data_IF_486942181015
#
_entry.id   IF_486942181015
#
_cell.length_a   1.000
_cell.length_b   1.000
_cell.length_c   1.000
_cell.angle_alpha   90.00
_cell.angle_beta   90.00
_cell.angle_gamma   90.00
#
_symmetry.space_group_name_H-M   'P 1'
#
loop_
_entity.id
_entity.type
_entity.pdbx_description
1 polymer ?
#
# COMPACT_ATOMS: atom_id res chain seq x y z
N UNK A 1 3.51 26.39 3.57
CA UNK A 1 2.51 25.59 3.04
C UNK A 1 1.35 26.00 3.92
N UNK A 2 0.04 26.01 4.42
CA UNK A 2 -0.99 26.49 4.55
C UNK A 2 -1.69 25.34 5.58
N UNK A 3 -1.88 25.13 6.47
CA UNK A 3 -2.57 24.44 7.63
C UNK A 3 -4.24 24.80 7.61
N UNK A 4 -5.00 23.75 7.17
CA UNK A 4 -6.56 24.58 6.95
C UNK A 4 -7.33 23.29 7.97
N UNK A 5 -7.66 23.84 8.86
CA UNK A 5 -8.48 22.60 9.62
C UNK A 5 -10.00 22.78 8.32
N UNK A 6 -10.59 21.57 8.07
CA UNK A 6 -11.59 20.93 7.08
C UNK A 6 -12.09 19.68 7.53
N UNK A 7 -13.92 19.79 7.11
CA UNK A 7 -14.00 18.37 6.96
C UNK A 7 -13.58 17.83 5.56
N UNK A 8 -13.38 16.48 5.94
CA UNK A 8 -12.93 15.54 4.67
C UNK A 8 -13.99 14.49 4.89
N UNK A 9 -14.25 13.90 3.07
CA UNK A 9 -14.98 12.38 3.17
C UNK A 9 -14.03 12.00 2.29
N UNK A 10 -13.79 10.84 2.00
CA UNK A 10 -12.94 9.96 1.16
C UNK A 10 -13.16 8.11 1.04
N UNK A 11 -13.18 7.69 0.30
CA UNK A 11 -12.46 6.39 -0.06
C UNK A 11 -11.12 6.46 -0.76
N UNK A 12 -10.73 7.35 -0.89
CA UNK A 12 -9.40 7.19 -1.33
C UNK A 12 -8.00 7.68 -0.69
N UNK A 13 -7.68 6.80 0.40
CA UNK A 13 -6.67 6.55 1.31
C UNK A 13 -5.65 6.36 1.48
N UNK A 14 -4.47 5.90 1.82
CA UNK A 14 -3.68 4.77 1.42
C UNK A 14 -2.91 5.17 3.20
N UNK A 15 -2.36 4.01 3.98
CA UNK A 15 -1.30 3.78 5.12
C UNK A 15 0.19 3.95 4.54
N UNK A 16 0.87 5.06 4.76
CA UNK A 16 1.76 5.01 3.92
C UNK A 16 3.29 4.62 5.20
N UNK A 17 3.87 3.78 5.03
CA UNK A 17 5.02 3.38 5.75
C UNK A 17 6.24 4.54 5.66
N UNK A 18 6.23 4.92 7.31
CA UNK A 18 7.57 6.25 7.19
C UNK A 18 8.42 5.37 8.79
N UNK A 19 9.55 5.92 8.59
CA UNK A 19 10.49 5.75 9.49
C UNK A 19 11.37 7.18 9.55
N UNK A 20 11.09 7.06 11.08
CA UNK A 20 11.59 7.97 11.74
C UNK A 20 12.64 8.13 12.83
N UNK A 21 13.25 9.00 13.62
CA UNK A 21 13.53 9.13 14.74
C UNK A 21 12.24 10.03 16.13
N UNK A 22 12.26 9.24 16.92
CA UNK A 22 11.30 9.30 17.96
C UNK A 22 12.17 10.62 18.63
N UNK A 23 11.58 11.53 18.79
CA UNK A 23 11.60 12.76 19.73
C UNK A 23 11.51 12.58 20.98
N UNK A 24 10.96 11.73 21.74
CA UNK A 24 10.48 11.08 23.25
C UNK A 24 11.61 10.25 23.60
N UNK A 25 11.55 9.08 22.85
CA UNK A 25 12.46 7.83 23.75
C UNK A 25 14.27 7.88 22.34
N UNK A 26 14.21 8.52 21.37
CA UNK A 26 15.69 8.49 20.80
C UNK A 26 15.42 7.27 20.02
N UNK A 27 14.77 6.35 19.33
CA UNK A 27 14.74 5.50 18.93
C UNK A 27 14.20 5.74 17.42
N UNK A 28 14.94 5.03 16.55
CA UNK A 28 14.67 4.87 15.09
C UNK A 28 13.21 4.20 14.80
N UNK A 29 11.71 4.78 15.08
CA UNK A 29 10.61 3.72 14.89
C UNK A 29 10.40 3.76 13.15
N UNK A 30 9.71 2.60 13.29
CA UNK A 30 8.62 2.62 12.28
C UNK A 30 7.14 3.02 12.60
N UNK A 31 5.74 3.88 11.68
CA UNK A 31 5.23 4.62 11.53
C UNK A 31 4.45 4.44 10.76
N UNK A 32 3.15 5.54 10.40
CA UNK A 32 2.53 5.59 9.21
C UNK A 32 2.18 6.67 9.43
N UNK A 33 1.97 7.20 7.99
CA UNK A 33 1.08 8.52 7.49
C UNK A 33 -0.31 8.53 7.05
N UNK A 34 -1.30 9.01 6.93
CA UNK A 34 -2.29 8.82 5.92
C UNK A 34 -2.29 9.69 4.80
N UNK A 35 -2.10 9.50 3.44
CA UNK A 35 -2.41 10.47 2.52
C UNK A 35 -3.87 9.90 1.72
N UNK A 36 -4.28 11.20 1.40
CA UNK A 36 -5.68 11.16 0.62
C UNK A 36 -5.65 11.52 -0.13
N UNK A 37 -6.17 10.88 -1.35
CA UNK A 37 -6.09 10.93 -2.92
C UNK A 37 -6.94 12.06 -3.67
N UNK A 38 -6.94 13.01 -4.94
CA UNK A 38 -7.70 14.14 -5.29
C UNK A 38 -9.22 13.69 -5.72
N UNK A 39 -9.64 12.60 -5.57
CA UNK A 39 -10.69 12.31 -5.41
C UNK A 39 -11.62 12.63 -3.87
N UNK A 40 -10.73 13.06 -3.08
CA UNK A 40 -11.21 13.35 -1.40
C UNK A 40 -12.32 14.88 -1.83
N UNK A 41 -13.22 14.49 -1.02
CA UNK A 41 -14.14 15.63 -0.72
C UNK A 41 -13.82 16.59 0.58
N UNK A 42 -13.33 17.71 0.28
CA UNK A 42 -13.14 18.47 1.94
C UNK A 42 -14.49 19.95 1.90
N UNK A 43 -14.84 20.12 3.01
CA UNK A 43 -15.76 21.04 3.16
C UNK A 43 -15.10 22.10 4.39
N UNK A 44 -16.08 23.37 4.64
CA UNK A 44 -15.47 24.10 5.95
C UNK A 44 -15.36 23.11 7.44
N UNK A 45 -14.47 23.55 8.29
CA UNK A 45 -14.48 23.00 9.29
C UNK A 45 -15.89 22.94 10.02
N UNK A 46 -16.04 21.74 10.98
CA UNK A 46 -17.48 21.58 11.70
C UNK A 46 -18.26 20.93 11.25
N UNK A 47 -18.21 21.07 9.75
CA UNK A 47 -19.75 20.54 9.17
C UNK A 47 -19.85 19.47 9.63
N UNK A 48 -21.58 19.66 9.89
CA UNK A 48 -22.45 18.41 10.69
C UNK A 48 -23.00 17.36 9.64
N UNK A 49 -22.63 16.39 9.54
CA UNK A 49 -23.04 15.62 8.20
C UNK A 49 -24.84 15.81 8.51
N UNK A 50 -25.41 15.94 10.02
CA UNK A 50 -26.64 15.59 9.97
C UNK A 50 -27.37 17.21 9.66
N UNK A 51 -27.03 17.93 9.62
CA UNK A 51 -27.56 19.27 9.40
C UNK A 51 -27.39 19.89 7.56
N UNK A 52 -25.79 19.83 7.11
CA UNK A 52 -25.45 20.53 6.23
C UNK A 52 -25.09 19.77 5.10
N UNK A 53 -25.28 18.59 5.18
CA UNK A 53 -25.26 17.62 3.89
C UNK A 53 -26.02 18.02 2.46
N UNK A 54 -27.02 18.79 2.93
CA UNK A 54 -28.24 19.02 1.39
C UNK A 54 -27.87 20.61 1.49
N UNK A 55 -27.21 21.73 2.33
CA UNK A 55 -27.15 22.87 2.27
C UNK A 55 -25.30 23.62 1.86
N UNK A 56 -24.99 22.58 2.16
CA UNK A 56 -23.06 23.00 2.02
C UNK A 56 -22.69 22.06 0.83
N UNK A 57 -22.07 22.78 -0.08
CA UNK A 57 -22.04 21.77 -1.29
C UNK A 57 -20.24 21.30 -0.85
N UNK A 58 -19.26 20.27 -1.37
CA UNK A 58 -18.51 19.52 -1.06
C UNK A 58 -17.76 19.82 -2.07
N UNK A 59 -16.66 20.36 -1.76
CA UNK A 59 -15.38 20.84 -2.78
C UNK A 59 -14.62 19.50 -2.93
N UNK A 60 -14.20 19.27 -4.22
CA UNK A 60 -13.12 18.21 -4.07
C UNK A 60 -11.27 18.80 -4.20
N UNK A 61 -10.87 18.01 -3.64
CA UNK A 61 -9.52 18.08 -2.76
C UNK A 61 -8.64 18.41 -3.99
N UNK A 62 -8.54 18.00 -5.30
CA UNK A 62 -7.49 18.08 -6.50
C UNK A 62 -6.28 17.78 -6.52
N UNK A 63 -5.70 17.38 -5.46
CA UNK A 63 -4.62 17.20 -5.06
C UNK A 63 -3.91 15.85 -3.93
N UNK A 64 -3.03 15.19 -3.57
CA UNK A 64 -2.72 14.32 -2.24
C UNK A 64 -2.71 15.58 -1.06
N UNK A 65 -3.61 14.95 -0.41
CA UNK A 65 -3.00 15.73 1.24
C UNK A 65 -2.75 14.56 2.24
N UNK A 66 -1.79 15.03 2.76
CA UNK A 66 -1.54 14.37 4.38
C UNK A 66 -2.19 14.60 5.35
N UNK A 67 -2.85 13.50 5.85
CA UNK A 67 -3.81 13.86 7.18
C UNK A 67 -2.67 13.78 8.70
N UNK A 68 -2.48 15.06 9.02
CA UNK A 68 -1.59 15.18 10.32
C UNK A 68 -2.10 15.21 11.58
N UNK A 69 -3.68 15.37 11.26
CA UNK A 69 -4.77 14.85 12.23
C UNK A 69 -5.79 14.64 11.81
N UNK A 70 -6.59 13.53 11.98
CA UNK A 70 -7.73 13.14 12.07
C UNK A 70 -8.70 13.26 13.47
N UNK A 71 -10.01 13.67 13.29
CA UNK A 71 -10.44 14.31 14.31
C UNK A 71 -12.28 14.83 13.97
N UNK A 72 -12.77 14.87 15.63
CA UNK A 72 -14.30 15.11 15.26
C UNK A 72 -15.14 13.96 15.40
N UNK A 73 -16.16 13.99 14.49
CA UNK A 73 -17.27 12.95 14.37
C UNK A 73 -16.50 11.73 13.63
N UNK A 74 -15.84 10.83 14.08
CA UNK A 74 -14.75 10.02 13.81
C UNK A 74 -14.62 8.18 14.23
N UNK A 75 -15.17 8.51 15.42
CA UNK A 75 -15.05 7.29 16.26
C UNK A 75 -15.14 6.00 16.02
N UNK A 76 -15.70 5.74 14.78
CA UNK A 76 -15.59 4.22 14.54
C UNK A 76 -14.19 4.14 13.29
N UNK A 77 -14.27 5.34 12.64
CA UNK A 77 -13.12 5.02 11.60
C UNK A 77 -11.86 5.72 12.18
N UNK A 78 -11.43 6.29 13.39
CA UNK A 78 -10.58 6.31 14.52
C UNK A 78 -10.07 5.35 14.57
N UNK A 79 -10.99 4.73 15.74
CA UNK A 79 -10.97 3.12 16.26
C UNK A 79 -10.22 2.06 15.27
N UNK A 80 -11.18 2.19 14.43
CA UNK A 80 -10.33 1.15 12.97
C UNK A 80 -9.33 1.35 12.71
N UNK A 81 -8.91 2.84 11.96
CA UNK A 81 -7.29 2.47 11.74
C UNK A 81 -6.59 2.64 12.69
N UNK A 82 -6.75 2.81 14.54
CA UNK A 82 -6.17 2.86 15.56
C UNK A 82 -5.99 0.86 15.78
N UNK A 83 -7.26 0.35 15.33
CA UNK A 83 -6.83 -1.07 15.58
C UNK A 83 -6.47 -1.63 14.71
N UNK A 84 -6.15 -1.38 13.03
CA UNK A 84 -5.95 -2.00 12.30
C UNK A 84 -4.31 -1.68 12.29
N UNK A 85 -3.56 -0.64 12.51
CA UNK A 85 -2.45 0.10 12.63
C UNK A 85 -1.93 0.41 13.70
N UNK A 86 -2.19 -0.78 15.14
CA UNK A 86 -1.99 -0.43 16.21
C UNK A 86 -0.86 0.19 16.89
N UNK A 87 0.55 -0.36 16.16
CA UNK A 87 2.11 -0.06 15.75
C UNK A 87 2.13 1.46 15.56
N UNK A 88 1.15 2.13 14.96
CA UNK A 88 1.10 3.31 14.07
C UNK A 88 0.80 4.27 14.50
N UNK A 89 -0.37 4.12 14.80
CA UNK A 89 -1.92 5.37 15.41
C UNK A 89 -2.17 4.64 16.79
N UNK A 90 -2.24 5.76 17.37
CA UNK A 90 -3.10 5.68 18.84
C UNK A 90 -3.97 6.89 18.88
N UNK A 91 -5.67 6.79 19.51
CA UNK A 91 -6.23 7.90 20.06
C UNK A 91 -5.63 8.76 20.92
N UNK A 92 -5.56 9.99 21.24
CA UNK A 92 -5.07 10.68 21.63
C UNK A 92 -6.17 11.58 22.26
N UNK A 93 -6.02 13.19 22.95
CA UNK A 93 -6.59 13.70 23.66
C UNK A 93 -7.55 14.41 21.86
N UNK A 94 -7.01 14.75 21.15
CA UNK A 94 -7.51 15.81 19.77
C UNK A 94 -7.83 15.11 18.75
N UNK A 95 -8.02 13.66 19.02
CA UNK A 95 -8.11 12.79 17.91
C UNK A 95 -6.58 11.69 17.15
N UNK A 96 -6.85 11.07 16.02
CA UNK A 96 -6.10 10.01 15.73
C UNK A 96 -5.33 10.75 15.77
N UNK A 97 -3.78 10.13 15.92
CA UNK A 97 -2.19 10.74 15.88
C UNK A 97 -1.11 9.59 15.25
N UNK A 98 -0.03 9.86 14.54
CA UNK A 98 0.77 8.41 14.53
C UNK A 98 1.66 8.64 15.56
N UNK A 99 2.17 7.33 16.03
CA UNK A 99 3.21 7.03 17.65
C UNK A 99 3.96 6.21 17.13
N UNK A 100 5.10 6.45 18.46
CA UNK A 100 6.44 5.56 17.76
C UNK A 100 5.67 3.78 18.58
N UNK A 101 6.36 3.28 17.97
CA UNK A 101 6.14 1.68 17.61
C UNK A 101 6.68 1.30 19.16
N UNK A 102 8.04 1.82 19.62
CA UNK A 102 8.64 1.95 21.29
C UNK A 102 8.08 2.39 22.63
N UNK A 103 7.91 3.56 22.49
CA UNK A 103 7.17 4.46 23.38
C UNK A 103 5.66 4.36 23.37
N UNK A 104 5.22 4.66 22.04
CA UNK A 104 3.76 5.58 22.29
C UNK A 104 3.45 6.20 21.88
N UNK A 105 4.55 7.15 22.35
CA UNK A 105 4.58 8.50 22.35
C UNK A 105 4.19 9.22 20.85
N UNK A 106 3.15 10.52 20.79
CA UNK A 106 2.91 10.72 19.64
C UNK A 106 4.30 11.49 18.75
N UNK A 107 4.54 11.14 17.64
CA UNK A 107 4.69 11.16 16.41
C UNK A 107 4.86 12.79 15.85
N UNK A 108 5.46 14.24 16.39
CA UNK A 108 5.27 15.49 15.79
C UNK A 108 4.63 14.98 14.19
N UNK A 109 4.02 16.00 13.28
CA UNK A 109 3.45 16.11 12.18
C UNK A 109 4.49 16.82 11.32
N UNK A 110 5.20 17.29 11.77
CA UNK A 110 6.94 18.03 10.75
C UNK A 110 7.75 16.72 10.95
N UNK A 111 7.79 15.43 11.79
CA UNK A 111 8.67 14.63 11.18
C UNK A 111 8.18 13.73 10.14
N UNK A 112 7.02 13.35 10.79
CA UNK A 112 5.87 12.45 9.71
C UNK A 112 5.96 13.01 8.10
N UNK A 113 5.49 14.92 7.95
CA UNK A 113 5.55 15.25 6.73
C UNK A 113 6.53 14.46 5.42
N UNK A 114 7.33 14.82 5.87
CA UNK A 114 8.51 14.93 4.74
C UNK A 114 8.58 13.16 4.61
N UNK A 115 8.43 12.70 5.06
CA UNK A 115 8.89 10.88 5.64
C UNK A 115 7.87 10.45 4.40
N UNK A 116 6.24 10.92 4.84
CA UNK A 116 5.05 10.05 4.40
C UNK A 116 5.42 10.44 2.98
N UNK A 117 5.17 11.82 2.67
CA UNK A 117 4.97 12.22 1.11
C UNK A 117 6.61 11.91 0.59
N UNK A 118 7.70 11.68 1.17
CA UNK A 118 8.58 10.41 0.17
C UNK A 118 8.13 9.37 -0.23
N UNK A 119 7.91 8.84 0.97
CA UNK A 119 7.83 7.61 0.75
C UNK A 119 6.23 7.13 -0.23
N UNK A 120 5.04 8.03 0.10
CA UNK A 120 4.07 7.69 -1.06
C UNK A 120 5.01 8.18 -2.31
N UNK A 121 5.64 8.92 -2.72
CA UNK A 121 6.24 9.31 -3.90
C UNK A 121 7.01 7.83 -4.41
N UNK A 122 7.88 7.00 -3.86
CA UNK A 122 8.85 6.06 -3.91
C UNK A 122 7.76 4.80 -4.11
N UNK A 123 6.60 4.90 -3.01
CA UNK A 123 5.86 3.45 -2.86
C UNK A 123 5.11 3.87 -4.38
N UNK A 124 4.35 4.82 -4.86
CA UNK A 124 3.35 4.94 -5.57
C UNK A 124 3.87 4.97 -6.94
N UNK A 125 5.31 4.89 -7.12
CA UNK A 125 6.09 4.62 -8.64
C UNK A 125 7.20 3.32 -8.42
N UNK A 126 6.51 2.57 -7.22
CA UNK A 126 6.60 1.16 -7.38
C UNK A 126 5.26 0.10 -7.71
N UNK A 127 4.01 0.89 -7.45
CA UNK A 127 2.71 0.60 -7.33
C UNK A 127 2.55 -0.13 -6.41
N UNK A 128 3.14 0.16 -4.98
CA UNK A 128 3.02 -0.77 -3.91
C UNK A 128 2.22 0.44 -2.83
N UNK A 129 1.27 1.19 -3.30
CA UNK A 129 0.12 1.57 -2.54
C UNK A 129 -0.90 1.30 -2.59
N UNK A 130 -1.61 0.52 -1.59
CA UNK A 130 -2.36 0.25 -1.49
C UNK A 130 -3.88 1.23 -1.24
N UNK A 131 -4.79 1.33 -1.85
CA UNK A 131 -6.43 2.20 -1.06
C UNK A 131 -6.88 0.98 -0.37
N UNK A 132 -7.05 1.85 1.09
CA UNK A 132 -7.85 1.18 2.01
C UNK A 132 -9.42 0.70 1.58
N UNK A 133 -9.85 1.79 0.49
CA UNK A 133 -11.31 1.05 -0.08
C UNK A 133 -12.32 1.89 1.00
N UNK A 134 -11.73 1.50 2.59
CA UNK A 134 -13.08 2.27 3.59
C UNK A 134 -13.34 3.99 3.60
N UNK A 135 -14.36 4.21 3.68
CA UNK A 135 -15.36 5.61 3.73
C UNK A 135 -14.35 5.85 5.20
N UNK A 136 -14.02 7.47 4.82
CA UNK A 136 -13.93 8.13 5.84
C UNK A 136 -14.57 9.04 5.58
N UNK A 137 -14.58 9.38 7.31
CA UNK A 137 -15.55 11.01 7.07
C UNK A 137 -15.15 11.61 8.45
N UNK A 138 -14.95 12.73 8.31
CA UNK A 138 -14.15 13.47 9.34
C UNK A 138 -14.65 14.88 9.47
N UNK A 139 -15.08 15.52 10.72
CA UNK A 139 -15.83 16.40 10.49
C UNK A 139 -14.48 17.71 11.04
N UNK A 140 -13.73 17.36 11.56
CA UNK A 140 -12.30 17.87 11.33
C UNK A 140 -11.01 17.41 11.67
N UNK A 141 -10.43 17.98 10.49
CA UNK A 141 -9.10 17.14 9.30
C UNK A 141 -8.07 18.31 9.38
N UNK A 142 -6.98 17.86 9.82
CA UNK A 142 -5.58 19.32 9.42
C UNK A 142 -4.84 18.44 8.46
N UNK A 143 -5.26 19.09 7.17
CA UNK A 143 -4.36 18.69 5.98
C UNK A 143 -3.26 19.24 5.50
N UNK A 144 -2.10 18.68 4.85
CA UNK A 144 -1.20 19.17 4.10
C UNK A 144 -1.30 18.71 2.72
N UNK A 145 -1.71 19.80 1.72
CA UNK A 145 -1.23 19.61 0.15
C UNK A 145 -0.15 19.38 -0.13
N UNK A 146 -0.07 18.40 -0.94
CA UNK A 146 0.81 17.99 -1.97
C UNK A 146 0.62 17.52 -3.63
N UNK A 147 1.36 18.47 -4.48
CA UNK A 147 0.98 17.91 -5.94
C UNK A 147 2.02 16.55 -6.21
N UNK A 148 1.53 15.49 -6.21
CA UNK A 148 2.43 14.08 -6.58
C UNK A 148 3.08 14.65 -8.19
N UNK A 149 4.61 15.01 -8.26
CA UNK A 149 4.60 14.74 -9.42
C UNK A 149 4.94 13.05 -9.74
N UNK A 150 4.52 12.77 -10.74
CA UNK A 150 4.34 11.73 -11.69
C UNK A 150 3.28 10.98 -11.46
N UNK A 151 2.15 11.16 -12.28
CA UNK A 151 1.13 9.89 -12.79
C UNK A 151 1.27 8.89 -11.84
N UNK A 152 0.04 8.75 -11.37
CA UNK A 152 -0.78 7.89 -10.94
C UNK A 152 -1.67 6.79 -11.67
N UNK A 153 -0.32 6.37 -12.92
CA UNK A 153 -1.29 5.34 -13.80
C UNK A 153 -2.22 4.27 -12.40
N UNK A 154 -3.35 4.21 -12.35
CA UNK A 154 -4.20 2.67 -12.24
C UNK A 154 -3.69 1.71 -13.20
N UNK A 155 -2.93 0.72 -12.97
CA UNK A 155 -3.33 -0.59 -13.21
C UNK A 155 -1.77 -1.53 -12.60
N UNK A 156 -1.89 -2.37 -12.25
CA UNK A 156 -2.70 -3.73 -13.24
C UNK A 156 -2.60 -5.48 -12.48
N UNK A 157 -3.41 -5.44 -11.49
CA UNK A 157 -4.72 -6.66 -11.22
C UNK A 157 -5.59 -6.14 -10.53
N UNK A 158 -6.69 -6.45 -11.56
CA UNK A 158 -7.84 -5.43 -11.31
C UNK A 158 -8.84 -5.92 -10.12
N UNK A 159 -8.27 -6.61 -9.36
CA UNK A 159 -9.61 -6.66 -7.91
C UNK A 159 -8.69 -6.69 -6.45
N UNK A 160 -7.52 -5.47 -6.63
CA UNK A 160 -7.08 -5.34 -5.45
C UNK A 160 -6.53 -6.02 -4.62
N UNK A 161 -5.91 -6.21 -3.16
CA UNK A 161 -5.70 -7.09 -2.08
C UNK A 161 -4.41 -8.21 -2.74
N UNK A 162 -3.87 -7.82 -3.73
CA UNK A 162 -3.02 -8.69 -4.32
C UNK A 162 -1.27 -7.72 -3.95
N UNK A 163 -0.45 -8.80 -3.77
CA UNK A 163 0.44 -8.73 -2.27
C UNK A 163 1.97 -9.12 -3.15
N UNK A 164 2.98 -8.73 -4.33
CA UNK A 164 3.65 -9.09 -4.54
C UNK A 164 4.62 -9.81 -3.65
N UNK A 165 5.07 -11.43 -4.26
CA UNK A 165 5.61 -12.16 -3.15
C UNK A 165 7.31 -12.61 -3.81
N UNK A 166 7.25 -12.85 -4.80
CA UNK A 166 8.61 -13.62 -5.88
C UNK A 166 8.58 -12.95 -7.03
N UNK A 167 10.01 -12.41 -7.41
CA UNK A 167 10.37 -11.62 -8.99
C UNK A 167 10.78 -12.87 -9.27
N UNK A 168 10.92 -13.85 -10.31
CA UNK A 168 11.21 -15.18 -11.19
C UNK A 168 12.16 -14.36 -12.56
N UNK A 169 13.80 -14.13 -13.05
CA UNK A 169 13.88 -14.21 -14.03
C UNK A 169 13.51 -16.04 -15.09
N UNK A 170 13.06 -15.18 -15.92
CA UNK A 170 12.52 -16.61 -17.08
C UNK A 170 13.33 -16.30 -18.62
N UNK A 171 13.71 -17.03 -18.80
CA UNK A 171 14.44 -17.60 -20.87
C UNK A 171 13.49 -18.07 -21.22
N UNK A 172 12.74 -17.64 -22.35
CA UNK A 172 12.59 -18.73 -23.42
C UNK A 172 13.14 -19.84 -24.17
N UNK A 173 12.99 -20.89 -25.26
CA UNK A 173 13.59 -21.77 -26.26
C UNK A 173 14.71 -20.73 -26.89
N UNK A 174 13.90 -19.19 -27.00
CA UNK A 174 15.42 -18.71 -27.72
C UNK A 174 15.86 -18.12 -27.72
N UNK A 175 16.13 -17.84 -26.07
CA UNK A 175 16.85 -16.96 -25.20
C UNK A 175 16.22 -15.62 -25.13
N UNK A 176 15.13 -15.30 -25.02
CA UNK A 176 14.63 -13.95 -24.77
C UNK A 176 14.01 -14.17 -22.94
N UNK A 177 14.84 -13.13 -22.89
CA UNK A 177 14.64 -12.90 -21.18
C UNK A 177 13.54 -11.97 -21.02
N UNK A 178 12.95 -12.41 -20.04
CA UNK A 178 11.91 -11.48 -18.97
C UNK A 178 11.19 -11.88 -17.51
N UNK A 179 10.55 -11.33 -16.92
CA UNK A 179 10.36 -11.36 -15.11
C UNK A 179 8.94 -11.76 -15.23
N UNK A 180 8.69 -12.95 -14.67
CA UNK A 180 7.54 -13.25 -13.80
C UNK A 180 7.65 -12.94 -12.40
N UNK A 181 6.41 -12.12 -12.20
CA UNK A 181 6.03 -11.48 -11.01
C UNK A 181 4.64 -12.78 -10.67
N UNK A 182 5.23 -12.98 -8.75
CA UNK A 182 3.94 -13.79 -8.70
C UNK A 182 3.50 -12.84 -6.81
N UNK A 183 2.13 -12.87 -7.42
CA UNK A 183 1.53 -12.32 -6.75
C UNK A 183 0.16 -13.09 -5.45
N UNK A 184 0.12 -12.57 -4.27
CA UNK A 184 -0.70 -13.51 -3.74
C UNK A 184 -1.82 -12.65 -2.46
N UNK A 185 -2.93 -12.90 -2.89
CA UNK A 185 -3.90 -12.32 -2.08
C UNK A 185 -4.41 -13.30 -0.66
N UNK A 186 -4.04 -12.45 0.76
CA UNK A 186 -4.57 -13.31 1.61
C UNK A 186 -5.61 -13.37 2.00
N UNK A 187 -6.70 -12.49 1.49
CA UNK A 187 -7.93 -12.54 1.73
C UNK A 187 -9.10 -13.29 0.62
N UNK A 188 -8.10 -13.45 -0.82
CA UNK A 188 -8.95 -14.43 -1.61
C UNK A 188 -8.38 -15.96 -1.10
N UNK A 189 -7.14 -16.09 -0.49
CA UNK A 189 -5.75 -16.94 -0.59
C UNK A 189 -5.77 -17.79 -2.08
N UNK A 190 -5.53 -16.37 -2.71
CA UNK A 190 -5.35 -16.95 -4.62
C UNK A 190 -4.27 -16.37 -4.25
N UNK A 191 -3.56 -17.12 -6.09
CA UNK A 191 -2.15 -16.54 -6.39
C UNK A 191 -2.22 -16.05 -8.05
N UNK A 192 -1.75 -15.02 -7.95
CA UNK A 192 -1.56 -14.09 -9.64
C UNK A 192 -0.62 -14.06 -10.00
N UNK A 193 -0.25 -14.29 -11.47
CA UNK A 193 1.12 -14.41 -11.77
C UNK A 193 1.41 -13.18 -13.15
N UNK A 194 2.39 -12.74 -13.40
CA UNK A 194 2.55 -11.63 -14.37
C UNK A 194 3.48 -12.13 -15.05
N UNK A 195 3.48 -12.27 -16.37
CA UNK A 195 4.89 -12.09 -17.17
C UNK A 195 5.00 -10.42 -17.63
N UNK A 196 6.16 -10.24 -17.79
CA UNK A 196 6.72 -8.88 -18.42
C UNK A 196 7.71 -9.70 -19.26
N UNK A 197 7.73 -8.78 -20.53
CA UNK A 197 8.75 -8.87 -21.23
C UNK A 197 10.12 -7.90 -21.30
N UNK A 198 10.35 -7.70 -22.59
CA UNK A 198 11.56 -6.72 -22.95
C UNK A 198 10.82 -4.82 -22.18
N UNK A 199 11.67 -4.63 -21.82
CA UNK A 199 11.16 -3.34 -21.00
C UNK A 199 10.15 -2.76 -20.36
N UNK A 200 10.23 -4.23 -19.42
CA UNK A 200 8.80 -3.89 -18.32
C UNK A 200 7.52 -4.40 -18.97
N UNK A 201 7.67 -4.59 -20.00
CA UNK A 201 5.89 -4.11 -20.65
C UNK A 201 5.44 -5.56 -20.39
N UNK A 202 4.29 -5.95 -19.85
CA UNK A 202 3.15 -6.73 -19.58
C UNK A 202 3.25 -7.28 -20.82
N UNK A 203 3.05 -8.90 -20.72
CA UNK A 203 2.88 -9.67 -22.12
C UNK A 203 1.85 -10.57 -21.58
N UNK A 204 1.74 -11.48 -20.40
CA UNK A 204 0.79 -12.00 -20.28
C UNK A 204 0.35 -11.60 -18.72
N UNK A 205 -1.04 -11.34 -18.30
CA UNK A 205 -1.69 -11.75 -16.78
C UNK A 205 -1.95 -12.94 -16.52
N UNK A 206 -2.01 -14.14 -16.06
CA UNK A 206 -2.87 -15.20 -15.35
C UNK A 206 -3.23 -15.59 -14.57
N UNK A 207 -4.49 -16.09 -14.09
CA UNK A 207 -5.69 -15.77 -13.16
C UNK A 207 -4.97 -16.72 -11.50
N UNK A 208 -6.03 -16.54 -10.78
CA UNK A 208 -5.77 -16.50 -9.39
C UNK A 208 -6.35 -17.76 -8.83
N UNK A 209 -5.09 -18.77 -8.63
CA UNK A 209 -5.42 -19.66 -8.21
C UNK A 209 -4.63 -19.58 -7.00
N UNK A 210 -5.47 -20.89 -6.18
CA UNK A 210 -5.14 -21.25 -4.62
C UNK A 210 -3.81 -21.92 -4.84
N UNK A 211 -2.97 -22.69 -5.63
CA UNK A 211 -2.16 -23.51 -5.95
C UNK A 211 -0.95 -22.69 -6.92
N UNK A 212 0.21 -22.51 -5.77
CA UNK A 212 1.11 -22.35 -6.65
C UNK A 212 1.97 -23.67 -7.66
N UNK A 213 1.58 -24.78 -7.53
CA UNK A 213 1.51 -25.99 -8.38
C UNK A 213 1.29 -25.48 -9.67
N UNK A 214 0.29 -25.14 -10.11
CA UNK A 214 -0.42 -24.83 -11.31
C UNK A 214 -0.13 -23.53 -11.66
N UNK A 215 0.60 -22.69 -11.27
CA UNK A 215 1.36 -21.17 -11.48
C UNK A 215 2.69 -22.19 -12.46
N UNK A 216 3.48 -22.77 -11.30
CA UNK A 216 4.39 -23.48 -12.09
C UNK A 216 3.99 -24.44 -13.92
N UNK A 217 3.55 -25.13 -12.99
CA UNK A 217 2.44 -26.13 -14.57
C UNK A 217 2.23 -24.84 -15.69
N UNK A 218 1.82 -23.95 -15.17
CA UNK A 218 1.20 -22.88 -15.78
C UNK A 218 2.76 -22.01 -16.58
N UNK A 219 3.63 -21.86 -16.33
CA UNK A 219 5.42 -21.26 -16.64
C UNK A 219 5.67 -22.18 -17.62
N UNK A 220 5.59 -23.69 -17.03
CA UNK A 220 6.08 -24.47 -18.02
C UNK A 220 5.40 -25.01 -19.01
N UNK A 221 4.35 -24.66 -19.30
CA UNK A 221 3.34 -25.00 -20.44
C UNK A 221 3.44 -23.61 -21.61
N UNK A 222 4.00 -22.48 -21.03
CA UNK A 222 4.46 -21.03 -21.64
C UNK A 222 5.31 -21.66 -22.50
N UNK A 223 6.75 -22.63 -22.36
CA UNK A 223 7.53 -22.88 -22.88
C UNK A 223 9.04 -22.02 -22.01
N UNK A 224 8.73 -21.37 -21.04
CA UNK A 224 9.40 -20.64 -20.15
C UNK A 224 10.41 -21.29 -19.24
N UNK A 225 11.60 -21.49 -18.86
CA UNK A 225 12.23 -21.54 -17.76
C UNK A 225 12.60 -20.55 -17.15
N UNK A 226 12.88 -20.75 -15.66
CA UNK A 226 13.16 -19.94 -14.54
C UNK A 226 14.39 -20.14 -14.46
N UNK A 227 15.00 -18.83 -14.34
CA UNK A 227 16.58 -19.05 -13.86
C UNK A 227 16.76 -18.64 -12.50
N UNK A 228 16.11 -17.40 -12.19
CA UNK A 228 16.69 -16.94 -11.12
C UNK A 228 15.35 -16.56 -9.98
N UNK A 229 15.46 -16.32 -8.82
CA UNK A 229 14.39 -16.58 -8.03
C UNK A 229 14.43 -15.09 -6.92
N UNK A 230 14.14 -14.21 -6.91
CA UNK A 230 14.34 -13.22 -6.03
C UNK A 230 13.01 -12.60 -5.02
N UNK A 231 12.98 -12.90 -3.88
CA UNK A 231 12.32 -11.65 -2.89
C UNK A 231 12.17 -10.74 -3.40
N UNK A 232 10.53 -9.96 -3.22
CA UNK A 232 9.92 -9.00 -3.61
C UNK A 232 9.95 -7.98 -1.88
N UNK A 233 10.40 -8.72 -0.97
CA UNK A 233 11.22 -8.29 0.47
C UNK A 233 11.58 -9.40 0.87
N UNK A 234 13.36 -9.26 1.08
CA UNK A 234 13.90 -10.36 1.64
C UNK A 234 13.53 -10.47 2.93
N UNK A 235 13.52 -9.02 3.84
CA UNK A 235 13.00 -9.44 5.46
C UNK A 235 11.21 -10.09 5.56
N UNK A 236 10.60 -10.12 4.87
CA UNK A 236 9.38 -10.00 5.02
C UNK A 236 8.89 -11.74 4.75
N UNK A 237 8.52 -12.24 6.33
CA UNK A 237 8.22 -13.70 6.36
C UNK A 237 7.48 -14.27 5.77
N UNK A 238 5.98 -13.56 5.03
CA UNK A 238 5.19 -13.99 3.83
C UNK A 238 6.34 -14.01 2.74
N UNK A 239 7.32 -13.79 2.07
CA UNK A 239 8.01 -13.53 1.40
C UNK A 239 8.55 -14.92 0.61
N UNK A 240 9.51 -14.89 2.16
CA UNK A 240 10.51 -16.37 2.70
C UNK A 240 9.78 -17.42 2.79
N UNK A 241 8.28 -17.21 3.44
CA UNK A 241 7.79 -18.56 3.26
C UNK A 241 6.66 -18.96 1.27
N UNK A 242 6.48 -17.88 1.31
CA UNK A 242 6.17 -18.18 -0.51
C UNK A 242 7.04 -18.85 -1.23
N UNK A 243 8.47 -18.22 -0.97
CA UNK A 243 9.70 -18.79 -1.67
C UNK A 243 10.13 -20.42 -1.13
N UNK A 244 9.79 -20.83 -0.22
CA UNK A 244 9.85 -21.91 0.34
C UNK A 244 8.93 -23.19 -0.25
N UNK A 245 7.83 -22.56 -0.51
CA UNK A 245 6.61 -22.99 -1.01
C UNK A 245 6.31 -23.41 -2.48
N UNK A 246 6.92 -22.24 -2.85
CA UNK A 246 7.39 -22.18 -4.57
C UNK A 246 8.73 -22.70 -4.95
N UNK A 247 9.38 -22.69 -4.31
CA UNK A 247 10.71 -23.59 -4.33
C UNK A 247 10.48 -25.26 -4.19
N UNK A 248 9.73 -25.74 -3.25
CA UNK A 248 8.94 -26.89 -3.41
C UNK A 248 8.18 -27.27 -4.42
N UNK A 249 7.56 -26.46 -4.63
CA UNK A 249 6.65 -26.23 -6.23
C UNK A 249 7.17 -26.78 -7.55
N UNK A 250 8.22 -26.00 -7.54
CA UNK A 250 9.53 -25.93 -8.86
C UNK A 250 9.97 -27.40 -8.44
N UNK A 251 10.85 -27.79 -7.32
CA UNK A 251 11.41 -29.18 -7.06
C UNK A 251 10.34 -30.60 -7.57
N UNK A 252 8.86 -30.36 -7.31
CA UNK A 252 8.51 -31.23 -8.07
C UNK A 252 7.66 -31.37 -9.34
N UNK A 253 8.46 -29.98 -9.67
CA UNK A 253 7.74 -30.23 -11.54
C UNK A 253 9.40 -30.26 -12.17
N UNK A 254 10.15 -30.53 -11.54
CA UNK A 254 11.99 -31.02 -11.75
C UNK A 254 12.60 -30.16 -12.07
N UNK A 255 12.30 -28.99 -11.35
CA UNK A 255 13.34 -28.05 -11.55
C UNK A 255 14.46 -28.11 -10.38
N UNK A 256 15.81 -27.89 -10.86
CA UNK A 256 16.89 -28.04 -9.80
C UNK A 256 17.88 -26.79 -9.90
N UNK A 257 17.77 -27.08 -8.32
CA UNK A 257 18.92 -25.26 -7.85
C UNK A 257 20.29 -25.56 -8.44
N UNK A 258 20.82 -24.65 -9.32
CA UNK A 258 21.95 -24.78 -9.50
C UNK A 258 22.79 -24.25 -8.30
N UNK A 259 24.14 -24.86 -7.40
CA UNK A 259 24.79 -24.83 -6.53
C UNK A 259 25.28 -23.37 -6.52
#
# INVERSE_FOLDING_TARGET
MAKHERSLLTNEWYAVPVSVDCAGCGAQTRSAGIIVGPTSLTNAADFDLDTDVLQKPWEQLEAFGLIERLGGRTENVERFVANRYHSAFSMQDDGLKAVCEHCSDSLPSELIRLAAMDSFVRLGQRRLLKNERLMVFSSNVVLTQFHGGTWIQESGIEDGGYALLLLCNAEDRNGRTGVIEIWHSVERNDYAMVLKGHGDREMLRRGFSDDLGQLVSDVTSLGLVLTQLHLAQAESPYCDMARSLFLGALSRAGYQRAE
#
